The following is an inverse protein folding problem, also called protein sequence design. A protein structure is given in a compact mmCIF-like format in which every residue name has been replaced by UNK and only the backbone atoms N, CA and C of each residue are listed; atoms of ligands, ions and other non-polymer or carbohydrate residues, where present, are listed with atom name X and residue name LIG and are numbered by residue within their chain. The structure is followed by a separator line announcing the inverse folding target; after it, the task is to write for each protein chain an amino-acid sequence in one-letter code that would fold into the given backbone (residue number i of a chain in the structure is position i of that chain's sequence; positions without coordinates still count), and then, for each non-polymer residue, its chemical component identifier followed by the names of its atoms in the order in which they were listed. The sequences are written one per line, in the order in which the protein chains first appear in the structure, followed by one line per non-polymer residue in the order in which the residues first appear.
data_IF_060310888980
#
_entry.id   IF_060310888980
#
_cell.length_a   1.000
_cell.length_b   1.000
_cell.length_c   1.000
_cell.angle_alpha   90.00
_cell.angle_beta   90.00
_cell.angle_gamma   90.00
#
_symmetry.space_group_name_H-M   'P 1'
#
loop_
_entity.id
_entity.type
_entity.pdbx_description
1 polymer ?
#
# COMPACT_ATOMS: atom_id res chain seq x y z
N UNK A 1 8.30 18.52 -1.08
CA UNK A 1 7.49 18.86 -0.94
C UNK A 1 6.70 18.11 -0.16
N UNK A 2 6.89 16.48 0.25
CA UNK A 2 6.30 15.92 1.33
C UNK A 2 7.26 15.32 2.35
N UNK A 3 7.48 17.07 2.94
CA UNK A 3 8.13 16.88 4.10
C UNK A 3 7.56 16.07 5.59
N UNK A 4 7.52 15.27 5.98
CA UNK A 4 8.03 14.42 7.02
C UNK A 4 7.71 15.41 8.41
N UNK A 5 6.51 16.58 8.58
CA UNK A 5 6.47 17.31 9.63
C UNK A 5 6.27 16.82 10.91
N UNK A 6 6.57 17.13 12.12
CA UNK A 6 6.25 16.62 13.91
C UNK A 6 5.03 15.96 14.11
N UNK A 7 3.56 16.60 13.15
CA UNK A 7 2.48 16.62 13.07
C UNK A 7 2.22 14.58 12.74
N UNK A 8 2.87 14.53 11.18
CA UNK A 8 3.17 13.22 10.22
C UNK A 8 3.85 12.31 11.52
N UNK A 9 5.28 12.49 11.91
CA UNK A 9 5.52 11.66 12.38
C UNK A 9 5.06 10.79 13.47
N UNK A 10 4.16 12.49 14.42
CA UNK A 10 3.20 11.41 15.45
C UNK A 10 1.84 10.15 15.07
N UNK A 11 1.65 11.04 14.10
CA UNK A 11 0.78 9.98 13.07
C UNK A 11 1.32 9.00 12.79
N UNK A 12 2.56 8.53 12.13
CA UNK A 12 3.51 7.28 11.89
C UNK A 12 3.31 6.41 12.72
N UNK A 13 4.02 7.28 13.89
CA UNK A 13 4.11 6.18 15.29
C UNK A 13 3.30 5.52 16.00
N UNK A 14 2.05 6.35 16.05
CA UNK A 14 0.71 5.82 16.50
C UNK A 14 0.29 5.02 15.36
N UNK A 15 0.13 4.87 13.85
CA UNK A 15 0.00 3.71 13.07
C UNK A 15 0.66 2.93 13.49
N UNK A 16 1.98 3.18 13.16
CA UNK A 16 2.92 1.51 14.00
C UNK A 16 2.99 0.50 14.87
N UNK A 17 2.19 1.52 16.57
CA UNK A 17 1.95 0.95 17.48
C UNK A 17 0.56 0.21 17.60
N UNK A 18 -0.26 0.90 16.29
CA UNK A 18 -1.28 -0.06 16.41
C UNK A 18 -0.71 -1.50 15.44
N UNK A 19 0.17 -1.08 14.02
CA UNK A 19 -0.06 -2.14 13.36
C UNK A 19 0.89 -3.30 14.08
N UNK A 20 1.60 -2.89 15.00
CA UNK A 20 2.20 -4.15 15.73
C UNK A 20 1.10 -4.98 16.82
N UNK A 21 0.30 -4.72 16.62
CA UNK A 21 -0.92 -5.73 17.78
C UNK A 21 -1.09 -6.32 16.73
N UNK A 22 -1.40 -7.64 17.84
CA UNK A 22 -0.88 -9.39 17.11
C UNK A 22 -1.49 -9.98 16.00
N UNK A 23 -3.14 -9.12 16.00
CA UNK A 23 -4.21 -9.25 15.50
C UNK A 23 -4.18 -8.36 14.05
N UNK A 24 -3.75 -7.20 14.60
CA UNK A 24 -3.71 -6.06 12.93
C UNK A 24 -2.56 -6.36 12.25
N UNK A 25 -2.78 -6.10 10.73
CA UNK A 25 -2.32 -6.54 9.78
C UNK A 25 -2.09 -5.26 8.92
N UNK A 26 -2.84 -4.03 8.74
CA UNK A 26 -3.31 -3.09 8.37
C UNK A 26 -3.79 -2.07 9.13
N UNK A 27 -3.19 -0.57 8.83
CA UNK A 27 -3.67 0.42 9.19
C UNK A 27 -4.14 1.47 8.06
N UNK A 28 -4.78 2.28 8.83
CA UNK A 28 -5.07 3.81 7.26
C UNK A 28 -5.18 4.69 8.54
N UNK A 29 -4.72 5.75 7.78
CA UNK A 29 -4.62 7.24 8.50
C UNK A 29 -4.68 8.29 7.12
N UNK A 30 -5.01 9.53 7.67
CA UNK A 30 -5.13 10.82 7.11
C UNK A 30 -3.75 11.51 7.34
N UNK A 31 -3.16 11.65 5.66
CA UNK A 31 -1.87 11.61 5.69
C UNK A 31 -1.56 13.03 5.05
N UNK A 32 -2.23 12.66 3.23
CA UNK A 32 -2.24 14.05 2.45
C UNK A 32 -3.03 14.82 2.72
N UNK A 33 -2.77 16.13 1.89
CA UNK A 33 -3.33 17.26 1.69
C UNK A 33 -4.45 16.97 0.36
N UNK A 34 -4.89 17.56 0.22
CA UNK A 34 -5.46 17.40 -1.37
C UNK A 34 -5.13 18.22 -2.19
N UNK A 35 -4.41 19.40 -1.81
CA UNK A 35 -3.20 19.91 -3.29
C UNK A 35 -2.21 18.74 -2.93
N UNK A 36 -1.83 18.40 -2.37
CA UNK A 36 -0.35 17.13 -2.63
C UNK A 36 -1.36 15.63 -3.48
N UNK A 37 -2.33 15.49 -2.79
CA UNK A 37 -2.62 14.08 -3.78
C UNK A 37 -2.97 14.40 -5.51
N UNK A 38 -3.63 15.97 -5.35
CA UNK A 38 -3.85 16.46 -6.88
C UNK A 38 -2.08 16.26 -7.72
N UNK A 39 -1.17 16.77 -7.00
CA UNK A 39 0.16 17.05 -7.76
C UNK A 39 0.26 15.32 -7.91
N UNK A 40 0.11 14.28 -7.07
CA UNK A 40 0.29 13.05 -7.34
C UNK A 40 -0.26 12.52 -7.92
N UNK A 41 -1.76 12.80 -8.44
CA UNK A 41 -3.08 11.90 -9.47
C UNK A 41 -2.24 12.64 -10.58
N UNK A 42 -1.68 14.04 -10.67
CA UNK A 42 -1.71 14.87 -12.11
C UNK A 42 -0.27 13.64 -12.69
N UNK A 43 0.79 13.64 -11.72
CA UNK A 43 2.03 12.98 -12.03
C UNK A 43 1.99 11.79 -12.34
N UNK A 44 0.69 10.86 -11.53
CA UNK A 44 1.00 9.38 -11.30
C UNK A 44 -0.34 8.99 -12.92
N UNK A 45 -1.49 9.80 -13.32
CA UNK A 45 -2.02 9.79 -14.86
C UNK A 45 -1.03 10.52 -15.65
N UNK A 46 -0.22 10.71 -15.69
CA UNK A 46 0.83 10.79 -17.36
C UNK A 46 1.61 10.08 -17.66
N UNK A 47 2.03 8.71 -16.13
CA UNK A 47 2.49 7.88 -16.45
C UNK A 47 2.20 6.90 -17.75
N UNK A 48 3.37 6.32 -18.42
CA UNK A 48 2.55 4.98 -19.37
C UNK A 48 2.01 3.85 -18.47
N UNK A 49 1.26 3.21 -19.31
CA UNK A 49 0.51 2.18 -18.47
C UNK A 49 0.25 1.29 -19.55
N UNK A 50 0.13 0.13 -19.07
CA UNK A 50 -0.07 -1.10 -20.18
C UNK A 50 -1.00 -2.29 -19.04
N UNK A 51 -1.81 -2.83 -19.96
CA UNK A 51 -2.77 -3.26 -19.28
C UNK A 51 -1.84 -4.42 -19.08
N UNK A 52 -2.81 -4.77 -17.34
CA UNK A 52 -1.85 -6.40 -16.67
C UNK A 52 -2.71 -7.65 -17.66
N UNK A 53 -2.44 -8.85 -17.25
CA UNK A 53 -2.23 -10.36 -17.45
C UNK A 53 -3.77 -10.16 -16.47
N UNK A 54 -5.16 -11.03 -17.49
CA UNK A 54 -6.51 -10.66 -16.63
C UNK A 54 -6.37 -11.92 -15.21
N UNK A 55 -5.48 -12.78 -14.88
CA UNK A 55 -5.22 -13.67 -14.20
C UNK A 55 -4.23 -13.77 -13.57
N UNK A 56 -3.48 -14.41 -12.54
CA UNK A 56 -2.73 -14.53 -12.69
C UNK A 56 -2.87 -16.23 -11.23
N UNK A 57 -2.26 -17.12 -11.91
CA UNK A 57 -2.30 -18.38 -11.28
C UNK A 57 -1.01 -18.88 -11.07
N UNK A 58 -0.79 -19.41 -9.49
CA UNK A 58 0.02 -20.25 -8.55
C UNK A 58 -0.69 -20.99 -7.83
N UNK A 59 0.23 -22.00 -8.04
CA UNK A 59 -0.41 -23.36 -7.97
C UNK A 59 -2.17 -23.73 -7.70
N UNK A 60 -2.50 -23.60 -6.94
CA UNK A 60 -4.21 -23.40 -6.65
C UNK A 60 -4.99 -22.36 -6.63
N UNK A 61 -4.10 -21.52 -6.58
CA UNK A 61 -4.64 -19.79 -6.15
C UNK A 61 -4.76 -19.04 -7.68
N UNK A 62 -5.90 -18.67 -8.14
CA UNK A 62 -5.78 -17.66 -9.22
C UNK A 62 -6.39 -16.44 -8.91
N UNK A 63 -6.10 -15.48 -8.79
CA UNK A 63 -5.90 -13.78 -8.86
C UNK A 63 -6.51 -13.36 -10.09
N UNK A 64 -7.83 -12.78 -10.21
CA UNK A 64 -7.94 -12.12 -11.43
C UNK A 64 -7.86 -10.35 -10.81
N UNK A 65 -7.13 -9.84 -12.09
CA UNK A 65 -6.53 -8.86 -12.06
C UNK A 65 -7.52 -7.71 -13.61
N UNK A 66 -8.11 -7.29 -13.35
CA UNK A 66 -8.80 -6.11 -14.55
C UNK A 66 -8.26 -4.10 -13.97
N UNK A 67 -6.78 -4.09 -14.42
CA UNK A 67 -6.39 -2.98 -14.39
C UNK A 67 -5.13 -2.81 -14.99
N UNK A 68 -5.10 -1.38 -15.21
CA UNK A 68 -3.71 -0.72 -16.00
C UNK A 68 -2.49 -0.91 -14.84
N UNK A 69 -0.91 -1.10 -15.45
CA UNK A 69 0.18 -0.83 -14.35
C UNK A 69 1.23 -0.23 -15.37
N UNK A 70 1.36 0.96 -14.29
CA UNK A 70 2.65 1.26 -14.65
C UNK A 70 3.58 0.58 -13.68
N UNK A 71 4.67 -0.43 -13.94
CA UNK A 71 5.71 -1.30 -13.74
C UNK A 71 6.67 -1.55 -14.09
N UNK A 72 7.91 -1.78 -13.62
CA UNK A 72 7.89 -0.98 -12.72
C UNK A 72 7.85 0.73 -13.21
N UNK A 73 7.46 1.59 -12.29
CA UNK A 73 7.72 3.28 -12.15
C UNK A 73 8.35 3.83 -12.15
N UNK A 74 9.27 4.86 -12.60
CA UNK A 74 10.10 5.80 -12.34
C UNK A 74 9.82 6.21 -11.10
N UNK A 75 10.52 6.09 -10.09
CA UNK A 75 11.24 6.63 -8.86
C UNK A 75 11.95 7.83 -9.34
N UNK A 76 11.45 8.86 -9.58
CA UNK A 76 11.93 9.88 -9.84
C UNK A 76 11.20 11.58 -9.33
N UNK A 77 11.79 12.49 -9.26
CA UNK A 77 11.70 14.09 -8.38
C UNK A 77 10.46 13.64 -7.36
N UNK A 78 9.41 13.79 -7.96
CA UNK A 78 8.21 14.00 -6.65
C UNK A 78 8.22 12.49 -6.15
N UNK A 79 8.24 11.17 -6.79
CA UNK A 79 7.93 10.37 -6.53
C UNK A 79 8.95 9.38 -5.71
N UNK A 80 10.10 10.11 -5.73
CA UNK A 80 11.06 9.91 -5.17
C UNK A 80 11.46 10.65 -3.85
N UNK A 81 11.11 11.61 -4.07
CA UNK A 81 11.30 12.82 -2.55
C UNK A 81 10.04 11.83 -1.70
N UNK A 82 8.87 11.63 -2.55
CA UNK A 82 7.97 10.70 -1.19
C UNK A 82 7.89 9.81 -0.85
N UNK A 83 8.96 8.75 -1.19
CA UNK A 83 9.27 7.29 -0.99
C UNK A 83 10.07 7.51 -0.07
N UNK A 84 11.35 8.47 -0.49
CA UNK A 84 12.33 8.72 1.26
C UNK A 84 12.29 9.56 2.14
N UNK A 85 10.86 10.34 1.97
CA UNK A 85 10.66 10.89 3.38
C UNK A 85 9.18 9.72 3.84
N UNK A 86 8.74 8.73 3.33
CA UNK A 86 8.11 7.99 3.74
C UNK A 86 8.96 7.04 4.60
N UNK A 87 10.53 6.38 4.14
CA UNK A 87 10.98 5.63 4.15
C UNK A 87 11.48 6.43 5.59
N UNK A 88 11.94 7.48 5.68
CA UNK A 88 12.88 7.72 6.98
C UNK A 88 11.68 8.31 7.83
N UNK A 89 10.65 8.29 7.80
CA UNK A 89 9.92 8.71 8.49
C UNK A 89 9.03 7.48 9.13
N UNK A 90 8.92 6.14 8.51
CA UNK A 90 8.53 5.08 9.04
C UNK A 90 9.25 4.56 9.70
N UNK A 91 10.81 4.70 9.43
CA UNK A 91 11.96 4.33 10.10
C UNK A 91 12.04 4.61 11.60
N UNK A 92 12.24 6.20 11.46
CA UNK A 92 12.52 6.69 12.60
C UNK A 92 10.82 7.00 13.68
N UNK A 93 9.57 6.83 13.33
CA UNK A 93 8.67 6.30 13.90
C UNK A 93 8.75 5.08 14.51
N UNK A 94 9.09 4.04 13.62
CA UNK A 94 9.45 3.07 14.62
C UNK A 94 10.50 2.41 15.43
N UNK A 95 11.31 3.84 15.71
CA UNK A 95 12.60 4.10 16.70
C UNK A 95 11.95 4.43 17.40
N UNK A 96 11.16 5.07 18.00
CA UNK A 96 10.06 5.60 18.79
C UNK A 96 9.25 4.59 19.88
N UNK A 97 9.37 3.25 19.39
CA UNK A 97 8.42 2.54 20.01
C UNK A 97 9.33 2.00 20.71
N UNK A 98 8.71 1.22 21.79
CA UNK A 98 9.71 -0.12 22.91
C UNK A 98 9.98 -0.70 22.06
N UNK A 99 9.67 -1.52 20.77
CA UNK A 99 10.48 -2.45 20.34
C UNK A 99 10.19 -1.76 18.92
N UNK A 100 11.51 -1.59 17.62
CA UNK A 100 11.17 -1.01 16.88
C UNK A 100 10.60 -2.28 15.82
N UNK A 101 9.41 -2.02 14.94
CA UNK A 101 9.14 -3.13 13.74
C UNK A 101 9.84 -3.42 12.81
N UNK A 102 10.99 -2.81 12.83
CA UNK A 102 11.88 -2.99 11.62
C UNK A 102 13.29 -3.50 11.95
N UNK A 103 13.77 -4.59 11.81
CA UNK A 103 14.55 -5.19 12.00
C UNK A 103 15.88 -4.50 11.19
N UNK A 104 16.02 -3.52 10.54
CA UNK A 104 17.05 -2.69 9.70
C UNK A 104 16.34 -1.35 8.97
N UNK A 105 17.02 -0.35 8.64
CA UNK A 105 17.02 0.82 7.61
C UNK A 105 15.81 -0.42 6.93
N UNK A 106 15.24 0.31 5.93
CA UNK A 106 14.52 -0.30 4.58
C UNK A 106 14.45 0.82 3.42
N UNK A 107 14.48 0.30 2.16
CA UNK A 107 14.17 1.25 1.06
C UNK A 107 12.79 0.36 -0.12
N UNK A 108 12.12 1.08 -0.53
CA UNK A 108 10.97 0.96 -1.26
C UNK A 108 11.76 0.83 -2.76
N UNK A 109 11.79 -0.46 -2.99
CA UNK A 109 12.74 -1.21 -4.25
C UNK A 109 11.57 -1.40 -5.64
N UNK A 110 10.46 -1.66 -5.02
CA UNK A 110 9.44 -1.99 -6.04
C UNK A 110 8.15 -0.50 -5.70
N UNK A 111 8.07 0.05 -6.79
CA UNK A 111 7.18 0.72 -7.01
C UNK A 111 6.52 0.92 -8.07
N UNK A 112 4.81 0.90 -7.98
CA UNK A 112 3.56 0.79 -8.85
C UNK A 112 2.81 1.72 -9.24
N UNK A 113 2.17 1.74 -9.85
CA UNK A 113 0.90 2.96 -10.31
C UNK A 113 0.44 1.91 -11.10
N UNK A 114 -1.35 2.12 -10.12
CA UNK A 114 -1.90 0.97 -10.58
C UNK A 114 -3.73 2.00 -10.88
N UNK A 115 -3.95 1.76 -12.33
CA UNK A 115 -5.07 2.46 -13.06
C UNK A 115 -6.43 1.76 -13.43
N UNK A 116 -7.41 1.60 -12.94
CA UNK A 116 -8.84 0.46 -12.54
C UNK A 116 -9.78 1.76 -13.36
N UNK A 117 -10.10 1.21 -14.53
CA UNK A 117 -11.19 1.83 -14.88
C UNK A 117 -12.21 1.75 -14.67
N UNK A 118 -13.35 2.77 -14.75
CA UNK A 118 -14.64 2.62 -13.97
C UNK A 118 -15.42 1.27 -14.56
N UNK A 119 -16.05 0.73 -13.34
CA UNK A 119 -16.44 -0.26 -13.77
C UNK A 119 -15.56 -1.80 -13.81
N UNK A 120 -14.23 -1.17 -13.14
CA UNK A 120 -13.63 -2.55 -12.93
C UNK A 120 -13.90 -3.28 -12.08
N UNK A 121 -14.06 -4.57 -12.14
CA UNK A 121 -13.68 -5.74 -11.14
C UNK A 121 -12.72 -5.92 -10.31
N UNK A 122 -11.57 -4.93 -10.28
CA UNK A 122 -10.81 -4.65 -9.22
C UNK A 122 -9.53 -5.88 -9.45
N UNK A 123 -9.05 -6.03 -8.20
CA UNK A 123 -8.12 -7.35 -8.13
C UNK A 123 -8.36 -8.48 -6.99
N UNK A 124 -8.48 -9.34 -7.20
CA UNK A 124 -8.61 -10.49 -6.58
C UNK A 124 -8.45 -10.82 -5.46
N UNK A 125 -8.96 -11.44 -4.63
CA UNK A 125 -8.29 -11.93 -3.06
C UNK A 125 -6.97 -12.29 -2.82
N UNK A 126 -6.01 -11.66 -2.44
CA UNK A 126 -4.45 -12.14 -2.60
C UNK A 126 -3.97 -11.64 -1.27
N UNK A 127 -2.28 -12.24 -1.49
CA UNK A 127 -1.52 -11.51 -0.16
C UNK A 127 -0.14 -10.88 -1.18
N UNK A 128 0.44 -9.81 -1.05
CA UNK A 128 1.31 -9.49 -1.59
C UNK A 128 2.94 -10.57 -1.56
N UNK A 129 3.72 -10.31 -2.28
CA UNK A 129 4.34 -11.39 -2.61
C UNK A 129 5.31 -11.63 -1.50
N UNK A 130 6.04 -12.43 -1.22
CA UNK A 130 6.84 -13.29 -0.06
C UNK A 130 8.36 -12.37 0.20
N UNK A 131 8.62 -11.75 -1.01
CA UNK A 131 9.97 -11.36 -1.69
C UNK A 131 9.63 -10.12 -0.87
N UNK A 132 8.38 -8.95 -0.36
CA UNK A 132 8.19 -7.85 -0.12
C UNK A 132 8.64 -8.28 1.65
N UNK A 133 9.46 -6.84 2.55
CA UNK A 133 9.59 -7.04 3.25
C UNK A 133 9.11 -6.01 4.59
N UNK A 134 9.06 -6.26 6.11
CA UNK A 134 8.30 -5.29 6.31
C UNK A 134 7.31 -4.45 6.43
N UNK A 135 7.08 -3.80 4.97
CA UNK A 135 5.96 -2.71 4.81
C UNK A 135 5.48 -2.99 3.50
N UNK A 136 3.77 -2.70 2.94
CA UNK A 136 3.83 -2.00 1.78
C UNK A 136 3.12 -0.49 2.16
N UNK A 137 3.09 0.08 1.64
CA UNK A 137 2.35 1.50 1.15
C UNK A 137 1.45 1.69 -0.15
N UNK A 138 0.03 2.03 0.31
CA UNK A 138 -0.94 2.01 -0.60
C UNK A 138 -1.31 3.53 -0.55
N UNK A 139 -1.16 4.11 -1.43
CA UNK A 139 -2.06 6.04 -1.66
C UNK A 139 -2.68 5.75 -2.55
N UNK A 140 -3.85 5.66 -2.51
CA UNK A 140 -5.02 6.00 -3.85
C UNK A 140 -5.25 7.51 -3.92
N UNK A 141 -4.80 7.90 -5.39
CA UNK A 141 -5.03 9.22 -5.70
C UNK A 141 -6.12 9.35 -6.57
N UNK A 142 -6.90 8.83 -7.07
CA UNK A 142 -8.48 9.56 -7.15
C UNK A 142 -9.11 8.10 -7.14
N UNK A 143 -10.53 8.72 -7.29
CA UNK A 143 -11.82 7.49 -8.14
C UNK A 143 -12.26 6.83 -6.33
N UNK A 144 -13.39 6.22 -6.75
CA UNK A 144 -14.18 5.57 -5.61
C UNK A 144 -14.10 3.80 -6.15
N UNK A 145 -13.75 3.40 -4.67
CA UNK A 145 -13.48 1.72 -4.79
C UNK A 145 -13.43 1.04 -3.52
N UNK A 146 -13.65 -0.06 -3.26
CA UNK A 146 -13.39 -0.61 -2.11
C UNK A 146 -12.19 -1.81 -1.90
N UNK A 147 -11.47 -0.81 -1.06
CA UNK A 147 -10.01 -1.92 -0.57
C UNK A 147 -10.42 -2.49 0.65
N UNK A 148 -10.28 -3.45 0.56
CA UNK A 148 -10.52 -4.73 1.53
C UNK A 148 -9.54 -5.76 2.10
N UNK A 149 -9.85 -6.22 3.52
CA UNK A 149 -9.28 -6.89 3.84
C UNK A 149 -10.38 -8.08 4.12
N UNK A 150 -9.77 -9.39 4.57
CA UNK A 150 -9.98 -10.69 4.80
C UNK A 150 -9.65 -11.83 5.32
N UNK A 151 -10.23 -12.44 6.31
CA UNK A 151 -9.17 -14.05 7.28
C UNK A 151 -9.35 -15.38 5.93
N UNK A 152 -9.53 -15.23 4.90
CA UNK A 152 -9.68 -16.35 3.93
C UNK A 152 -9.75 -15.87 2.55
N UNK A 153 -9.36 -17.01 1.64
CA UNK A 153 -9.41 -16.77 0.13
C UNK A 153 -10.99 -16.89 0.07
N UNK A 154 -11.91 -17.49 0.65
CA UNK A 154 -13.38 -17.54 0.24
C UNK A 154 -14.01 -15.92 0.58
N UNK A 155 -13.24 -14.93 1.41
CA UNK A 155 -13.54 -13.60 1.41
C UNK A 155 -14.42 -13.75 2.44
N UNK A 156 -14.31 -14.31 3.86
CA UNK A 156 -14.72 -14.26 4.83
C UNK A 156 -14.33 -13.23 5.94
N UNK A 157 -15.37 -12.68 6.51
CA UNK A 157 -14.87 -11.63 7.71
C UNK A 157 -14.11 -10.34 7.10
N UNK A 158 -14.90 -10.18 5.77
CA UNK A 158 -14.41 -8.53 4.58
C UNK A 158 -14.28 -7.68 5.72
N UNK A 159 -13.20 -6.48 5.95
CA UNK A 159 -13.28 -5.56 6.25
C UNK A 159 -12.56 -4.38 5.98
N UNK A 160 -13.45 -3.23 5.21
CA UNK A 160 -12.75 -2.72 4.48
C UNK A 160 -12.03 -1.47 5.32
N UNK A 161 -11.20 -1.19 4.49
CA UNK A 161 -9.84 -0.25 4.64
C UNK A 161 -10.57 0.80 4.22
N UNK A 162 -10.24 2.03 4.97
CA UNK A 162 -10.33 3.29 4.29
C UNK A 162 -9.30 3.60 3.59
N UNK A 163 -9.13 3.97 2.24
CA UNK A 163 -8.56 4.55 1.33
C UNK A 163 -8.73 5.18 0.61
N UNK A 164 -9.95 6.55 0.84
CA UNK A 164 -10.39 7.12 0.09
C UNK A 164 -8.50 8.09 -0.42
N UNK A 165 -8.83 9.20 -1.23
CA UNK A 165 -7.64 10.21 -1.33
C UNK A 165 -7.56 10.73 0.01
N UNK A 166 -6.06 11.22 0.01
CA UNK A 166 -5.86 11.68 1.35
C UNK A 166 -4.97 10.76 2.33
N UNK A 167 -5.67 9.54 2.46
CA UNK A 167 -4.94 8.49 3.04
C UNK A 167 -3.59 7.62 2.96
N UNK A 168 -3.04 7.57 3.75
CA UNK A 168 -1.96 6.56 3.69
C UNK A 168 -2.33 5.28 4.53
N UNK A 169 -2.34 4.15 3.53
CA UNK A 169 -2.56 2.59 4.08
C UNK A 169 -0.98 2.24 4.22
N UNK A 170 -1.24 1.20 5.35
CA UNK A 170 0.16 0.31 5.47
C UNK A 170 -0.40 -0.68 6.26
N UNK A 171 0.79 -2.15 4.99
CA UNK A 171 0.00 -3.21 5.28
C UNK A 171 1.61 -3.78 5.47
N UNK A 172 1.27 -4.10 6.71
CA UNK A 172 2.33 -5.65 6.98
C UNK A 172 2.95 -6.78 6.13
N UNK A 173 4.44 -6.79 5.70
CA UNK A 173 4.79 -7.74 5.27
C UNK A 173 5.71 -8.56 5.87
N UNK A 174 6.57 -9.46 5.13
CA UNK A 174 7.63 -10.59 6.03
C UNK A 174 8.26 -9.67 6.56
N UNK A 175 9.17 -10.04 8.23
CA UNK A 175 9.61 -9.56 8.77
C UNK A 175 9.14 -8.59 9.67
N UNK A 176 8.13 -7.84 9.45
CA UNK A 176 7.40 -6.32 10.54
C UNK A 176 7.19 -7.14 11.81
N UNK A 177 7.51 -6.72 12.57
CA UNK A 177 7.29 -6.76 14.28
C UNK A 177 8.24 -8.45 14.02
N UNK A 178 8.71 -9.17 13.53
CA UNK A 178 9.17 -10.06 14.25
C UNK A 178 7.99 -11.21 13.83
N UNK A 179 7.17 -11.02 12.72
CA UNK A 179 5.95 -12.03 12.24
C UNK A 179 6.51 -12.23 10.54
N UNK A 180 5.91 -13.25 10.02
CA UNK A 180 6.90 -14.45 8.73
C UNK A 180 5.37 -14.87 8.22
N UNK A 181 6.32 -15.08 7.00
CA UNK A 181 4.76 -15.47 6.40
C UNK A 181 3.22 -15.50 5.71
N UNK A 182 2.28 -16.32 6.15
CA UNK A 182 1.01 -15.60 5.89
C UNK A 182 0.33 -15.20 7.18
N UNK A 183 1.00 -15.06 8.61
CA UNK A 183 1.02 -14.61 9.82
C UNK A 183 1.73 -12.74 9.22
N UNK A 184 2.39 -12.39 8.73
CA UNK A 184 2.77 -11.19 8.26
C UNK A 184 2.12 -10.01 7.13
N UNK A 185 1.45 -11.02 6.50
CA UNK A 185 0.77 -10.54 4.98
C UNK A 185 -0.77 -10.60 4.72
N UNK A 186 -1.76 -9.27 5.18
CA UNK A 186 -3.17 -9.69 5.14
C UNK A 186 -3.26 -10.16 3.65
N UNK A 187 -4.36 -10.98 3.67
CA UNK A 187 -5.62 -11.14 2.74
C UNK A 187 -6.07 -9.93 2.10
N UNK A 188 -6.04 -9.48 0.85
CA UNK A 188 -6.74 -8.16 0.78
C UNK A 188 -6.67 -8.27 -0.78
N UNK A 189 -8.13 -6.92 -1.46
CA UNK A 189 -8.43 -7.03 -2.44
C UNK A 189 -8.95 -5.71 -2.47
N UNK A 190 -9.19 -5.58 -4.20
CA UNK A 190 -10.12 -4.28 -3.99
C UNK A 190 -11.17 -4.72 -4.89
N UNK A 191 -12.49 -4.35 -5.29
CA UNK A 191 -13.69 -4.48 -5.93
C UNK A 191 -14.82 -3.14 -5.95
N UNK A 192 -15.65 -2.94 -6.29
CA UNK A 192 -16.61 -2.07 -6.48
C UNK A 192 -16.05 -0.55 -6.89
N UNK A 193 -15.43 -0.78 -7.68
CA UNK A 193 -14.68 0.41 -8.75
C UNK A 193 -15.54 1.24 -9.20
N UNK A 194 -16.08 2.38 -8.91
CA UNK A 194 -17.66 2.87 -9.38
C UNK A 194 -17.05 4.19 -10.47
N UNK A 195 -16.31 4.89 -9.95
CA UNK A 195 -15.72 6.44 -11.00
C UNK A 195 -14.23 5.74 -11.51
N UNK A 196 -13.99 4.66 -11.41
CA UNK A 196 -12.27 4.34 -11.58
C UNK A 196 -11.52 4.60 -10.22
N UNK A 197 -10.04 3.80 -10.17
CA UNK A 197 -9.14 3.85 -8.98
C UNK A 197 -7.73 4.33 -9.60
N UNK A 198 -7.02 5.27 -9.40
CA UNK A 198 -5.51 5.90 -9.22
C UNK A 198 -4.59 5.11 -8.15
N UNK A 199 -4.15 4.98 -7.99
CA UNK A 199 -3.08 4.30 -6.58
C UNK A 199 -1.49 4.10 -7.11
N UNK A 200 -1.07 4.51 -6.04
CA UNK A 200 -0.03 4.22 -6.12
C UNK A 200 0.48 2.91 -4.79
N UNK A 201 1.76 2.29 -5.06
CA UNK A 201 1.94 1.27 -4.21
C UNK A 201 3.32 1.67 -4.15
N UNK A 202 4.23 1.29 -2.91
CA UNK A 202 5.38 1.08 -2.60
C UNK A 202 5.48 0.01 -1.99
N UNK A 203 7.35 -0.78 -1.52
CA UNK A 203 7.25 -1.88 -1.27
C UNK A 203 8.78 -2.19 -0.96
N UNK A 204 9.00 -3.03 -0.12
CA UNK A 204 10.50 -3.23 -0.11
C UNK A 204 10.74 -4.85 -0.22
N UNK A 205 12.15 -4.64 -0.61
CA UNK A 205 12.79 -6.05 -0.26
C UNK A 205 13.74 -6.54 0.64
N UNK A 206 13.97 -5.55 1.52
CA UNK A 206 14.42 -5.37 2.97
C UNK A 206 16.17 -4.92 3.23
#
# INVERSE_FOLDING_TARGET
MFAITDTRQKKLRRALMRLTQPSRRWVSLDFFTDTEINVLADLAGAQQFRRVQSEIVHRANRVFQDFDVCFPAPRLGVFDDLAAGLESGLFAAGSELAQNPFASHFRFDDFAIQRYPAGSRGIGIHRDGKRYKHIVVIITLAGQSRLFSTTSRAGEMRQRIDDRPGRLVLLSADGFAGRHDEHARPLHGVDCVRTGRLSIGFRSFG
#
